data_IF_873839294219
#
_entry.id   IF_873839294219
#
_cell.length_a   1.000
_cell.length_b   1.000
_cell.length_c   1.000
_cell.angle_alpha   90.00
_cell.angle_beta   90.00
_cell.angle_gamma   90.00
#
_symmetry.space_group_name_H-M   'P 1'
#
loop_
_entity.id
_entity.type
_entity.pdbx_description
1 polymer ?
#
# COMPACT_ATOMS: atom_id res chain seq x y z
N UNK A 1 -1.68 48.53 -10.77
CA UNK A 1 -1.93 49.05 -9.50
C UNK A 1 -0.91 48.63 -8.84
N UNK A 2 -0.10 49.34 -7.97
CA UNK A 2 1.29 49.03 -7.15
C UNK A 2 0.64 48.76 -5.78
N UNK A 3 0.52 47.17 -5.15
CA UNK A 3 0.48 46.81 -3.66
C UNK A 3 1.72 47.00 -3.31
N UNK A 4 2.09 47.10 -1.99
CA UNK A 4 3.06 47.56 -1.63
C UNK A 4 2.94 46.72 -0.30
N UNK A 5 3.51 45.05 0.29
CA UNK A 5 3.70 44.71 1.04
C UNK A 5 5.11 44.78 1.59
N UNK A 6 4.33 44.81 2.76
CA UNK A 6 5.46 44.69 4.56
C UNK A 6 5.82 43.48 4.65
N UNK A 7 6.69 43.13 4.81
CA UNK A 7 6.85 41.43 5.07
C UNK A 7 7.03 41.12 6.71
N UNK A 8 6.23 40.70 7.16
CA UNK A 8 5.98 40.36 8.54
C UNK A 8 7.23 39.30 8.89
N UNK A 9 7.48 39.03 9.97
CA UNK A 9 8.79 38.42 10.04
C UNK A 9 8.27 37.05 10.79
N UNK A 10 8.53 35.94 10.37
CA UNK A 10 7.38 35.06 10.95
C UNK A 10 8.91 33.82 11.58
N UNK A 11 8.56 33.70 12.54
CA UNK A 11 9.55 33.13 13.23
C UNK A 11 9.79 31.81 12.94
N UNK A 12 10.46 31.20 12.50
CA UNK A 12 11.05 29.92 12.47
C UNK A 12 10.82 29.35 13.61
N UNK A 13 9.80 28.73 13.72
CA UNK A 13 10.23 27.54 15.24
C UNK A 13 9.74 26.49 14.57
N UNK A 14 11.10 25.58 14.41
CA UNK A 14 10.93 24.18 14.48
C UNK A 14 9.70 23.35 14.78
N UNK A 15 9.49 22.48 14.01
CA UNK A 15 8.82 20.97 14.04
C UNK A 15 7.44 21.02 13.80
N UNK A 16 7.09 21.30 11.97
CA UNK A 16 5.96 20.98 11.71
C UNK A 16 5.47 19.45 11.52
N UNK A 17 4.81 18.27 11.62
CA UNK A 17 4.80 17.54 11.96
C UNK A 17 3.90 17.04 10.74
N UNK A 18 3.42 17.99 9.85
CA UNK A 18 2.59 17.97 8.62
C UNK A 18 2.88 18.90 7.82
N UNK A 19 4.04 18.75 6.81
CA UNK A 19 4.18 18.89 5.19
C UNK A 19 2.83 18.92 5.08
N UNK A 20 1.52 19.41 5.50
CA UNK A 20 0.43 18.90 5.25
C UNK A 20 -1.18 20.05 5.30
N UNK A 21 -0.60 21.11 6.21
CA UNK A 21 -1.32 22.57 6.09
C UNK A 21 -0.65 23.46 5.90
N UNK A 22 -0.53 23.95 4.65
CA UNK A 22 -0.27 25.43 4.13
C UNK A 22 -1.54 25.83 2.98
N UNK A 23 -2.51 26.85 3.45
CA UNK A 23 -3.21 27.43 2.55
C UNK A 23 -2.66 27.71 1.35
N UNK A 24 -4.01 27.61 0.31
CA UNK A 24 -3.64 27.99 -1.22
C UNK A 24 -2.76 29.80 -0.82
N UNK A 25 -1.20 29.66 -1.38
CA UNK A 25 -0.92 30.70 -1.00
C UNK A 25 -0.25 31.48 -2.04
N UNK A 26 -1.04 31.12 -3.17
CA UNK A 26 -1.17 31.29 -4.81
C UNK A 26 -2.18 31.75 -5.39
N UNK A 27 -2.14 33.35 -6.33
CA UNK A 27 -3.30 33.33 -7.10
C UNK A 27 -3.66 32.02 -7.71
N UNK A 28 -4.73 31.25 -8.39
CA UNK A 28 -4.77 30.75 -9.40
C UNK A 28 -4.14 31.14 -10.12
N UNK A 29 -3.69 30.93 -11.50
CA UNK A 29 -3.42 31.49 -12.69
C UNK A 29 -4.66 31.18 -13.08
N UNK A 30 -5.20 32.04 -13.73
CA UNK A 30 -6.66 32.03 -14.53
C UNK A 30 -6.87 30.79 -15.91
N UNK A 31 -5.70 31.06 -16.27
CA UNK A 31 -5.75 29.56 -17.51
C UNK A 31 -5.46 28.24 -16.59
N UNK A 32 -5.60 27.89 -15.41
CA UNK A 32 -5.20 26.54 -14.56
C UNK A 32 -6.65 25.86 -15.30
N UNK A 33 -6.83 24.95 -15.38
CA UNK A 33 -7.87 23.74 -15.25
C UNK A 33 -8.21 23.32 -14.18
N UNK A 34 -9.41 22.99 -14.07
CA UNK A 34 -10.09 22.65 -12.42
C UNK A 34 -9.06 21.22 -12.45
N UNK A 35 -8.91 20.47 -13.42
CA UNK A 35 -8.28 19.02 -13.25
C UNK A 35 -6.46 19.50 -12.48
N UNK A 36 -6.02 20.10 -13.47
CA UNK A 36 -4.24 20.85 -12.91
C UNK A 36 -4.69 21.08 -11.59
N UNK A 37 -5.90 22.05 -10.78
CA UNK A 37 -5.93 22.33 -9.41
C UNK A 37 -6.24 21.46 -9.03
N UNK A 38 -6.46 20.43 -9.46
CA UNK A 38 -6.89 19.29 -8.16
C UNK A 38 -5.78 18.25 -8.05
N UNK A 39 -5.07 18.35 -9.30
CA UNK A 39 -3.76 17.26 -9.01
C UNK A 39 -2.96 18.65 -8.55
N UNK A 40 -2.44 19.79 -8.60
CA UNK A 40 -1.66 20.42 -7.75
C UNK A 40 -2.17 20.40 -6.03
N UNK A 41 -3.43 20.06 -5.57
CA UNK A 41 -3.95 20.64 -4.30
C UNK A 41 -4.37 19.14 -3.75
N UNK A 42 -4.03 17.97 -4.34
CA UNK A 42 -4.19 16.64 -4.31
C UNK A 42 -3.26 16.39 -3.02
N UNK A 43 -3.76 15.63 -1.59
CA UNK A 43 -3.16 15.79 -0.48
C UNK A 43 -2.42 14.30 -0.43
N UNK A 44 -1.18 14.19 -0.13
CA UNK A 44 -0.39 13.09 -0.13
C UNK A 44 -1.27 12.41 1.20
N UNK A 45 -0.94 12.86 2.80
CA UNK A 45 -1.61 12.56 3.75
C UNK A 45 -3.31 12.21 3.32
N UNK A 46 -3.95 12.22 2.60
CA UNK A 46 -5.77 11.58 2.10
C UNK A 46 -5.11 10.54 0.92
N UNK A 47 -4.35 10.24 0.14
CA UNK A 47 -3.65 9.48 -0.22
C UNK A 47 -3.22 8.16 0.43
N UNK A 48 -2.30 8.39 1.54
CA UNK A 48 -1.78 7.32 2.51
C UNK A 48 -3.18 6.85 3.50
N UNK A 49 -3.96 7.78 3.81
CA UNK A 49 -4.82 6.88 4.45
C UNK A 49 -5.99 6.49 3.83
N UNK A 50 -6.05 6.97 2.44
CA UNK A 50 -7.21 5.97 1.45
C UNK A 50 -6.35 4.44 1.66
N UNK A 51 -5.22 4.52 1.54
CA UNK A 51 -4.07 3.59 1.10
C UNK A 51 -3.96 2.48 2.37
N UNK A 52 -4.61 2.77 3.65
CA UNK A 52 -4.68 1.87 4.75
C UNK A 52 -5.73 1.04 4.41
N UNK A 53 -6.99 1.17 3.53
CA UNK A 53 -8.18 0.36 3.34
C UNK A 53 -7.47 -0.67 2.46
N UNK A 54 -7.41 -1.48 2.91
CA UNK A 54 -6.93 -2.94 1.54
C UNK A 54 -8.15 -3.03 0.50
N UNK A 55 -8.33 -2.15 0.03
CA UNK A 55 -8.93 -2.14 -1.91
C UNK A 55 -8.03 -1.91 -2.79
N UNK A 56 -7.84 -2.74 -3.24
CA UNK A 56 -6.94 -2.71 -4.63
C UNK A 56 -7.33 -1.40 -5.84
N UNK A 57 -6.71 -0.11 -6.09
CA UNK A 57 -6.70 0.18 -7.13
C UNK A 57 -7.44 1.71 -6.47
N UNK A 58 -7.08 1.75 -4.77
CA UNK A 58 -7.76 3.22 -4.59
C UNK A 58 -6.67 4.15 -4.26
N UNK A 59 -6.01 3.43 -4.18
CA UNK A 59 -4.89 5.21 -4.53
C UNK A 59 -4.26 5.36 -5.76
N UNK A 60 -4.33 4.38 -7.17
CA UNK A 60 -4.97 5.47 -7.80
C UNK A 60 -6.02 5.64 -8.42
N UNK A 61 -7.17 5.33 -8.36
CA UNK A 61 -8.47 6.00 -8.17
C UNK A 61 -8.40 7.66 -7.63
N UNK A 62 -7.73 7.88 -6.25
CA UNK A 62 -6.91 9.00 -5.65
C UNK A 62 -6.54 9.91 -6.46
N UNK A 63 -5.32 9.17 -7.26
CA UNK A 63 -4.34 9.41 -8.64
C UNK A 63 -5.11 10.21 -9.55
N UNK A 64 -6.66 9.98 -9.91
CA UNK A 64 -7.28 10.22 -10.79
C UNK A 64 -7.09 9.32 -11.75
N UNK A 65 -6.81 7.83 -11.75
CA UNK A 65 -6.50 7.32 -12.95
C UNK A 65 -7.55 6.34 -13.04
N UNK A 66 -8.93 6.73 -12.80
CA UNK A 66 -10.00 6.07 -12.50
C UNK A 66 -9.66 4.67 -13.70
N UNK A 67 -9.31 4.43 -14.59
CA UNK A 67 -9.10 3.10 -15.73
C UNK A 67 -8.31 2.31 -15.02
N UNK A 68 -6.81 2.78 -14.42
CA UNK A 68 -6.26 1.99 -13.91
C UNK A 68 -6.99 1.41 -12.47
N UNK A 69 -7.44 2.23 -11.78
CA UNK A 69 -8.12 1.64 -10.49
C UNK A 69 -9.02 0.99 -10.92
N UNK A 70 -9.96 0.83 -11.98
CA UNK A 70 -10.97 -0.09 -12.06
C UNK A 70 -9.96 -1.30 -12.66
N UNK A 71 -9.06 -1.20 -13.20
CA UNK A 71 -8.38 -2.67 -13.72
C UNK A 71 -8.24 -3.25 -12.62
N UNK A 72 -6.91 -2.76 -11.40
CA UNK A 72 -6.45 -2.98 -10.27
C UNK A 72 -7.65 -3.73 -9.83
N UNK A 73 -8.57 -2.91 -9.42
CA UNK A 73 -10.01 -3.37 -8.47
C UNK A 73 -10.70 -5.00 -8.96
N UNK A 74 -10.74 -5.20 -10.55
CA UNK A 74 -10.98 -6.21 -10.71
C UNK A 74 -9.94 -7.63 -10.79
N UNK A 75 -8.53 -7.18 -10.80
CA UNK A 75 -7.50 -8.02 -10.56
C UNK A 75 -7.71 -8.77 -9.58
N UNK A 76 -7.99 -7.38 -8.42
CA UNK A 76 -8.30 -7.68 -6.66
C UNK A 76 -9.34 -8.82 -6.67
N UNK A 77 -10.68 -8.38 -7.10
CA UNK A 77 -11.50 -9.68 -7.15
C UNK A 77 -11.46 -11.18 -8.04
N UNK A 78 -10.99 -11.10 -9.13
CA UNK A 78 -9.95 -12.06 -9.42
C UNK A 78 -9.63 -13.18 -8.70
N UNK A 79 -8.38 -12.35 -7.84
CA UNK A 79 -7.86 -13.10 -6.81
C UNK A 79 -8.58 -13.82 -5.87
N UNK A 80 -9.79 -12.90 -5.25
CA UNK A 80 -10.80 -13.15 -4.11
C UNK A 80 -11.17 -14.41 -4.63
N UNK A 81 -12.07 -14.15 -5.49
CA UNK A 81 -12.79 -15.72 -6.77
C UNK A 81 -11.89 -16.59 -6.81
N UNK A 82 -10.77 -16.90 -6.65
CA UNK A 82 -9.86 -17.50 -7.03
C UNK A 82 -9.15 -18.12 -5.06
N UNK A 83 -9.45 -17.56 -4.81
CA UNK A 83 -9.31 -17.67 -3.38
C UNK A 83 -10.81 -19.18 -2.96
N UNK A 84 -11.75 -18.20 -2.99
CA UNK A 84 -13.39 -18.91 -2.88
C UNK A 84 -13.11 -20.16 -3.81
N UNK A 85 -13.11 -20.12 -5.05
CA UNK A 85 -13.61 -21.22 -5.64
C UNK A 85 -12.05 -22.58 -5.45
N UNK A 86 -10.95 -22.38 -4.89
CA UNK A 86 -10.10 -23.20 -4.64
C UNK A 86 -10.20 -23.55 -3.28
N UNK A 87 -10.84 -23.00 -2.19
CA UNK A 87 -11.65 -23.30 -1.27
C UNK A 87 -12.43 -24.06 -1.00
N UNK A 88 -13.39 -23.86 -2.32
CA UNK A 88 -14.28 -24.79 -2.76
C UNK A 88 -13.97 -26.60 -3.67
N UNK A 89 -12.96 -26.18 -3.33
CA UNK A 89 -12.26 -27.48 -4.25
C UNK A 89 -11.21 -28.40 -3.36
N UNK A 90 -11.13 -27.63 -1.91
CA UNK A 90 -10.51 -28.53 -0.67
C UNK A 90 -11.47 -29.86 -0.36
N UNK A 91 -10.40 -31.13 0.16
CA UNK A 91 -11.19 -32.06 0.77
C UNK A 91 -10.92 -31.63 2.27
N UNK A 92 -11.87 -32.60 2.69
CA UNK A 92 -11.44 -33.15 4.55
C UNK A 92 -9.93 -33.24 4.51
N UNK A 93 -9.83 -33.04 5.27
CA UNK A 93 -7.76 -32.80 5.93
C UNK A 93 -7.69 -34.53 5.84
N UNK A 94 -7.21 -35.67 5.44
CA UNK A 94 -7.08 -36.94 5.63
C UNK A 94 -5.63 -37.64 6.26
N UNK A 95 -5.78 -38.70 6.78
CA UNK A 95 -4.83 -39.41 7.19
C UNK A 95 -3.80 -39.48 6.60
N UNK A 96 -2.50 -39.76 6.87
CA UNK A 96 -1.44 -40.72 5.66
C UNK A 96 -2.09 -41.73 5.00
N UNK A 97 -1.66 -42.24 3.92
CA UNK A 97 -1.72 -43.45 3.22
C UNK A 97 -0.58 -43.99 4.12
N UNK A 98 -1.48 -45.00 4.81
CA UNK A 98 -0.39 -46.08 5.29
C UNK A 98 -0.22 -47.52 4.83
N UNK A 99 -0.82 -47.19 3.58
CA UNK A 99 -0.28 -48.89 2.66
C UNK A 99 1.03 -49.33 2.38
N UNK A 100 1.25 -50.15 3.08
CA UNK A 100 2.66 -50.40 3.07
C UNK A 100 3.46 -50.08 4.13
N UNK A 101 3.27 -49.67 4.98
CA UNK A 101 3.94 -48.82 6.10
C UNK A 101 2.93 -48.58 7.87
N UNK A 102 2.27 -49.49 7.19
CA UNK A 102 1.47 -49.36 8.89
C UNK A 102 1.87 -49.64 10.37
N UNK A 103 2.94 -50.39 10.19
CA UNK A 103 3.21 -50.81 11.76
C UNK A 103 4.39 -49.46 12.16
N UNK A 104 4.63 -48.46 11.05
CA UNK A 104 5.19 -47.37 11.78
C UNK A 104 4.58 -46.28 12.15
N UNK A 105 3.14 -46.65 12.30
CA UNK A 105 2.20 -45.47 13.09
C UNK A 105 1.43 -46.03 14.16
N UNK A 106 1.54 -45.36 15.30
CA UNK A 106 0.51 -45.66 16.37
C UNK A 106 -0.93 -45.08 16.14
N UNK A 107 -1.93 -45.48 16.83
CA UNK A 107 -3.62 -44.96 16.38
C UNK A 107 -3.97 -45.05 17.82
N UNK A 108 -4.28 -44.24 18.70
CA UNK A 108 -5.33 -43.80 19.94
C UNK A 108 -6.63 -43.56 19.91
N UNK A 109 -7.52 -43.76 20.22
CA UNK A 109 -8.49 -43.41 20.21
C UNK A 109 -9.32 -44.17 19.12
N UNK A 110 -8.91 -44.89 18.20
CA UNK A 110 -9.52 -45.40 16.95
C UNK A 110 -11.06 -45.60 16.53
N UNK A 111 -11.67 -44.55 15.92
CA UNK A 111 -13.11 -45.06 15.38
C UNK A 111 -14.23 -43.92 16.25
N UNK A 112 -13.16 -43.04 16.66
CA UNK A 112 -13.97 -42.53 17.63
C UNK A 112 -14.10 -40.69 16.95
N UNK A 113 -14.41 -39.54 17.51
CA UNK A 113 -14.27 -38.07 17.10
C UNK A 113 -12.68 -37.85 17.14
N UNK A 114 -11.98 -38.12 18.32
CA UNK A 114 -10.99 -37.40 18.75
C UNK A 114 -9.30 -38.52 18.42
N UNK A 115 -9.50 -39.20 17.00
CA UNK A 115 -8.68 -40.36 16.67
C UNK A 115 -7.24 -39.34 16.49
N UNK A 116 -6.41 -39.74 17.00
CA UNK A 116 -5.24 -39.32 17.45
C UNK A 116 -3.93 -40.13 16.75
N UNK A 117 -3.30 -40.05 15.39
CA UNK A 117 -2.21 -40.92 15.09
C UNK A 117 -0.67 -40.32 15.47
N UNK A 118 -0.09 -41.39 15.40
CA UNK A 118 1.29 -41.00 16.19
C UNK A 118 2.52 -41.99 15.04
N UNK A 119 3.25 -41.18 14.70
CA UNK A 119 5.02 -41.91 13.94
C UNK A 119 5.28 -42.47 15.23
N UNK A 120 6.36 -43.41 15.00
CA UNK A 120 7.03 -44.26 15.90
C UNK A 120 8.31 -43.85 15.02
N UNK A 121 9.30 -43.72 15.56
CA UNK A 121 10.79 -43.01 15.96
C UNK A 121 11.85 -44.27 16.38
N UNK A 122 12.11 -44.90 16.24
CA UNK A 122 12.91 -45.72 16.75
C UNK A 122 14.10 -44.77 17.54
N UNK A 123 14.39 -44.77 18.70
CA UNK A 123 15.16 -44.13 19.51
C UNK A 123 16.42 -44.87 20.11
N UNK A 124 16.37 -46.38 20.41
CA UNK A 124 16.99 -47.16 21.25
C UNK A 124 16.66 -48.37 21.31
N UNK A 125 17.83 -49.45 21.12
CA UNK A 125 17.89 -50.75 20.99
C UNK A 125 18.44 -51.34 22.44
N UNK A 126 17.31 -52.17 23.12
CA UNK A 126 18.21 -52.30 24.90
C UNK A 126 17.28 -53.84 24.67
N UNK A 127 18.24 -54.80 25.08
CA UNK A 127 18.36 -56.21 25.51
C UNK A 127 17.65 -56.68 24.00
N UNK A 128 17.54 -56.21 22.48
CA UNK A 128 16.24 -56.60 21.36
C UNK A 128 15.25 -55.94 21.45
N UNK A 129 15.23 -55.45 22.59
CA UNK A 129 13.23 -54.69 22.47
C UNK A 129 13.75 -52.93 21.86
N UNK A 130 12.77 -53.07 21.14
CA UNK A 130 13.36 -51.25 20.19
C UNK A 130 12.40 -50.38 20.96
N UNK A 131 12.86 -50.00 21.49
CA UNK A 131 12.00 -48.11 22.29
C UNK A 131 11.59 -47.40 21.02
N UNK A 132 10.76 -46.83 20.97
CA UNK A 132 10.21 -45.48 20.06
C UNK A 132 9.57 -44.20 21.14
N UNK A 133 10.01 -43.42 20.10
CA UNK A 133 9.61 -42.02 20.56
C UNK A 133 8.21 -42.03 19.84
N UNK A 134 7.33 -41.18 19.82
CA UNK A 134 6.04 -41.66 19.17
C UNK A 134 5.69 -39.41 18.94
N UNK A 135 5.90 -39.22 17.87
CA UNK A 135 5.64 -37.98 17.33
C UNK A 135 3.81 -38.38 17.06
N UNK A 136 3.38 -36.63 17.42
CA UNK A 136 1.80 -36.46 16.99
C UNK A 136 2.02 -36.19 15.31
N UNK A 137 1.32 -36.64 14.44
CA UNK A 137 0.87 -36.12 13.27
C UNK A 137 -0.70 -35.91 13.11
N UNK A 138 -0.46 -34.63 12.00
CA UNK A 138 -1.54 -33.80 11.80
C UNK A 138 -2.27 -34.27 10.58
N UNK A 139 -3.42 -34.27 10.32
CA UNK A 139 -4.11 -34.72 8.98
C UNK A 139 -3.63 -33.83 7.78
N UNK A 140 -3.07 -34.61 7.19
CA UNK A 140 -2.88 -33.70 5.64
C UNK A 140 -3.61 -33.33 4.84
N UNK A 141 -3.23 -31.95 4.60
CA UNK A 141 -4.41 -30.90 3.72
C UNK A 141 -4.61 -31.86 2.37
N UNK A 142 -5.74 -32.32 2.01
CA UNK A 142 -5.69 -32.79 0.78
C UNK A 142 -7.16 -32.31 -0.20
N UNK A 143 -7.09 -32.32 -1.49
CA UNK A 143 -7.83 -31.55 -2.63
C UNK A 143 -6.56 -30.57 -3.43
N UNK A 144 -6.71 -30.29 -5.06
CA UNK A 144 -6.51 -29.88 -5.51
C UNK A 144 -6.27 -28.47 -5.66
N UNK A 145 -7.24 -27.15 -4.70
CA UNK A 145 -7.95 -26.43 -4.20
C UNK A 145 -6.56 -25.47 -4.04
N UNK A 146 -5.54 -25.84 -3.14
CA UNK A 146 -5.08 -24.91 -2.68
C UNK A 146 -3.61 -24.15 -3.26
N UNK A 147 -3.40 -24.64 -5.08
CA UNK A 147 -2.83 -23.87 -5.33
C UNK A 147 -3.43 -22.56 -5.91
N UNK A 148 -4.60 -22.70 -6.35
CA UNK A 148 -5.30 -21.61 -6.65
C UNK A 148 -5.81 -20.63 -5.58
N UNK A 149 -6.10 -21.06 -4.17
CA UNK A 149 -6.03 -20.46 -2.91
C UNK A 149 -5.16 -19.69 -2.84
N UNK A 150 -3.28 -19.99 -3.03
CA UNK A 150 -2.20 -19.61 -3.01
C UNK A 150 -2.08 -18.67 -4.28
N UNK A 151 -1.95 -18.62 -5.54
CA UNK A 151 -2.39 -17.58 -6.57
C UNK A 151 -3.48 -16.76 -6.48
N UNK A 152 -4.41 -16.60 -5.53
CA UNK A 152 -5.71 -15.72 -5.54
C UNK A 152 -4.51 -14.57 -4.30
N UNK A 153 -3.75 -14.90 -3.28
CA UNK A 153 -3.58 -14.65 -2.41
C UNK A 153 -2.46 -13.64 -3.23
N UNK A 154 -1.43 -14.45 -3.90
CA UNK A 154 -0.35 -13.60 -4.62
C UNK A 154 -0.91 -12.75 -5.46
N UNK A 155 -2.07 -12.79 -5.84
CA UNK A 155 -2.33 -11.55 -6.75
C UNK A 155 -3.43 -10.66 -5.97
N UNK A 156 -3.66 -10.56 -5.38
CA UNK A 156 -4.20 -9.55 -4.44
C UNK A 156 -2.95 -9.34 -3.66
N UNK A 157 -1.68 -9.46 -3.35
CA UNK A 157 -0.58 -8.91 -2.30
C UNK A 157 0.37 -7.97 -3.77
N UNK A 158 -0.11 -9.11 -4.41
CA UNK A 158 1.01 -8.29 -5.86
C UNK A 158 -0.11 -6.68 -6.11
N UNK A 159 -0.92 -6.91 -6.31
CA UNK A 159 -1.62 -5.84 -6.95
C UNK A 159 -2.03 -5.12 -5.67
N UNK A 160 -2.37 -5.08 -4.61
CA UNK A 160 -2.24 -4.16 -3.42
C UNK A 160 -1.15 -3.23 -3.82
N UNK A 161 0.06 -4.27 -3.55
CA UNK A 161 1.89 -3.64 -3.48
C UNK A 161 1.74 -2.34 -4.77
N UNK A 162 1.31 -3.12 -6.07
CA UNK A 162 1.48 -2.51 -7.46
C UNK A 162 0.63 -0.75 -7.10
N UNK A 163 -0.57 -0.78 -6.63
CA UNK A 163 -1.23 0.24 -6.66
C UNK A 163 -0.85 1.08 -5.57
N UNK A 164 -0.54 0.55 -4.25
CA UNK A 164 0.57 1.54 -3.23
C UNK A 164 1.18 1.90 -4.17
N UNK A 165 2.83 1.12 -4.78
CA UNK A 165 3.99 1.92 -4.97
C UNK A 165 3.67 3.02 -6.36
N UNK A 166 3.07 2.18 -7.18
CA UNK A 166 2.84 3.59 -8.44
C UNK A 166 1.80 4.43 -8.51
N UNK A 167 1.11 3.87 -7.51
CA UNK A 167 -0.42 5.20 -6.89
C UNK A 167 0.36 6.64 -6.50
N UNK A 168 1.28 6.57 -5.49
CA UNK A 168 2.06 7.66 -4.99
C UNK A 168 3.02 8.38 -6.05
N UNK A 169 3.72 7.64 -6.99
CA UNK A 169 4.47 8.18 -7.70
C UNK A 169 3.55 8.95 -8.86
N UNK A 170 2.55 8.25 -9.07
CA UNK A 170 1.74 9.27 -10.02
C UNK A 170 1.25 10.37 -9.47
N UNK A 171 0.90 10.25 -7.86
CA UNK A 171 0.59 11.87 -7.33
C UNK A 171 1.39 12.69 -7.34
N UNK A 172 2.83 12.34 -6.70
CA UNK A 172 3.85 13.09 -6.81
C UNK A 172 4.39 13.86 -8.40
N UNK A 173 4.43 13.13 -9.70
CA UNK A 173 4.09 13.67 -10.60
C UNK A 173 3.58 13.88 -11.26
N UNK A 174 2.40 14.09 -11.29
CA UNK A 174 1.12 15.37 -11.72
C UNK A 174 1.18 16.79 -10.63
N UNK A 175 1.31 16.24 -9.63
CA UNK A 175 1.41 17.73 -9.10
C UNK A 175 3.12 18.85 -9.28
N UNK A 176 4.05 17.69 -9.13
CA UNK A 176 5.39 18.36 -9.88
C UNK A 176 4.99 18.70 -11.23
N UNK A 177 4.34 18.37 -12.14
CA UNK A 177 3.89 18.84 -13.78
C UNK A 177 3.31 19.62 -13.66
N UNK A 178 2.38 20.06 -12.66
CA UNK A 178 1.36 21.26 -12.68
C UNK A 178 2.32 22.46 -11.94
N UNK A 179 2.98 22.34 -10.93
CA UNK A 179 4.29 23.41 -10.04
C UNK A 179 4.96 23.85 -11.26
N UNK A 180 5.79 22.95 -12.29
CA UNK A 180 6.58 23.23 -13.10
C UNK A 180 6.34 23.86 -14.28
N UNK A 181 4.87 23.46 -14.51
CA UNK A 181 3.87 24.56 -15.59
C UNK A 181 4.10 26.08 -15.02
N UNK A 182 3.49 26.03 -13.72
CA UNK A 182 2.77 27.28 -13.37
C UNK A 182 4.09 27.94 -12.76
N UNK A 183 5.46 27.28 -12.39
CA UNK A 183 6.35 27.84 -11.48
C UNK A 183 6.70 28.16 -12.18
N UNK A 184 7.16 28.45 -13.81
CA UNK A 184 8.04 29.12 -14.83
C UNK A 184 7.26 29.90 -15.13
N UNK A 185 6.00 30.10 -15.25
CA UNK A 185 5.51 31.76 -15.44
C UNK A 185 5.50 32.84 -14.44
N UNK A 186 5.69 32.30 -12.84
CA UNK A 186 5.99 32.77 -12.36
C UNK A 186 7.00 33.81 -12.04
N UNK A 187 7.71 34.57 -13.02
CA UNK A 187 8.81 35.78 -13.46
C UNK A 187 8.38 36.90 -12.05
N UNK A 188 9.10 36.43 -11.07
CA UNK A 188 9.53 36.93 -9.78
C UNK A 188 10.71 38.49 -10.24
N UNK A 189 10.16 39.25 -10.03
CA UNK A 189 10.97 40.23 -10.66
C UNK A 189 11.49 41.20 -9.25
N UNK A 190 12.52 41.21 -8.54
CA UNK A 190 13.02 41.98 -7.55
C UNK A 190 13.37 43.40 -8.02
N UNK A 191 12.58 44.35 -7.44
CA UNK A 191 13.12 46.08 -7.37
C UNK A 191 13.84 46.28 -6.14
N UNK A 192 15.02 46.76 -5.79
CA UNK A 192 15.40 47.39 -4.73
C UNK A 192 15.05 48.75 -4.96
N UNK A 193 14.87 49.35 -3.89
CA UNK A 193 13.96 50.94 -3.83
C UNK A 193 14.75 51.14 -2.92
N UNK A 194 15.97 51.70 -2.94
CA UNK A 194 16.96 52.72 -2.34
C UNK A 194 16.64 53.78 -2.54
N UNK A 195 16.28 54.88 -1.71
CA UNK A 195 15.87 56.39 -1.88
C UNK A 195 17.14 57.31 -0.65
N UNK A 196 17.94 57.40 -0.86
CA UNK A 196 18.60 57.68 0.52
C UNK A 196 18.94 58.99 0.65
N UNK A 197 18.08 59.94 0.08
CA UNK A 197 17.27 60.83 0.43
C UNK A 197 16.07 60.66 1.67
N UNK A 198 15.71 60.44 1.37
CA UNK A 198 14.31 59.57 2.26
C UNK A 198 14.69 58.92 3.59
N UNK A 199 16.16 58.24 3.68
CA UNK A 199 16.44 57.33 4.93
C UNK A 199 15.25 56.09 4.96
N UNK A 200 14.85 55.67 3.27
CA UNK A 200 14.26 54.85 3.64
C UNK A 200 14.96 53.90 2.43
N UNK A 201 15.04 52.28 2.88
CA UNK A 201 14.98 51.23 2.06
C UNK A 201 13.69 50.25 1.85
N UNK A 202 13.35 50.46 0.71
CA UNK A 202 12.37 49.48 0.62
C UNK A 202 12.57 48.17 -0.58
N UNK A 203 12.06 46.97 -0.42
CA UNK A 203 11.69 45.94 -1.62
C UNK A 203 10.64 46.05 -2.43
N UNK A 204 10.64 46.32 -3.78
CA UNK A 204 9.51 45.96 -4.42
C UNK A 204 9.47 44.63 -4.76
N UNK A 205 8.52 43.74 -4.50
CA UNK A 205 8.18 42.59 -5.02
C UNK A 205 7.41 42.95 -6.33
N UNK A 206 7.66 42.85 -7.66
CA UNK A 206 6.74 42.79 -8.96
C UNK A 206 6.82 41.05 -9.34
N UNK A 207 5.53 40.90 -8.75
CA UNK A 207 5.21 39.47 -9.37
C UNK A 207 4.01 39.72 -10.71
N UNK A 208 4.84 39.63 -12.05
CA UNK A 208 4.30 39.36 -13.21
C UNK A 208 3.61 37.98 -13.76
N UNK A 209 2.35 37.90 -13.71
CA UNK A 209 1.57 36.53 -14.48
C UNK A 209 1.41 36.88 -15.95
#
# INVERSE_FOLDING_TARGET
>A
MSTHLFGQSESATKYNPETLSETPLYPIPAEMTFEEYQDMNRRMSQAVLLSTIPVPGITHYYAGEKKKARQLFYIGLGGLAGIIIGGSMMEKPQWPDTTGIGDNYEVYNSETEHETWYRKIPVSIEGGVTNYKLEKIEKEPNGSGGGLIALGILVIVGDFIYDRVWGFEKIEQKRDQVRFKYGQKMKLSFKPLIDPLAGKAGVALTLNF
#
